data_IF_284998896696
#
_entry.id   IF_284998896696
#
_cell.length_a   1.000
_cell.length_b   1.000
_cell.length_c   1.000
_cell.angle_alpha   90.00
_cell.angle_beta   90.00
_cell.angle_gamma   90.00
#
_symmetry.space_group_name_H-M   'P 1'
#
loop_
_entity.id
_entity.type
_entity.pdbx_description
1 polymer ?
#
# COMPACT_ATOMS: atom_id res chain seq x y z
N UNK A 1 -60.92 -30.55 4.85
CA UNK A 1 -60.56 -30.85 4.08
C UNK A 1 -60.06 -30.15 2.99
N UNK A 2 -58.58 -29.29 2.80
CA UNK A 2 -57.63 -29.89 3.59
C UNK A 2 -56.90 -29.18 2.59
N UNK A 3 -55.76 -27.95 3.27
CA UNK A 3 -54.43 -28.50 3.80
C UNK A 3 -53.68 -29.15 2.51
N UNK A 4 -52.40 -28.12 2.19
CA UNK A 4 -50.95 -27.52 2.50
C UNK A 4 -49.95 -27.34 1.31
N UNK A 5 -49.14 -25.86 1.82
CA UNK A 5 -48.43 -25.66 3.01
C UNK A 5 -47.82 -24.31 2.58
N UNK A 6 -47.03 -23.89 3.76
CA UNK A 6 -46.02 -22.85 3.79
C UNK A 6 -44.55 -22.99 2.70
N UNK A 7 -43.94 -21.59 2.41
CA UNK A 7 -42.99 -20.89 3.53
C UNK A 7 -42.28 -19.44 2.61
N UNK A 8 -42.15 -18.78 3.32
CA UNK A 8 -40.98 -17.54 3.37
C UNK A 8 -40.59 -16.86 2.17
N UNK A 9 -40.55 -15.58 2.33
CA UNK A 9 -40.07 -14.77 2.31
C UNK A 9 -39.72 -13.43 2.66
N UNK A 10 -38.66 -13.11 3.14
CA UNK A 10 -38.39 -12.26 4.11
C UNK A 10 -37.30 -10.96 2.88
N UNK A 11 -38.78 -9.85 2.95
CA UNK A 11 -37.97 -8.87 2.31
C UNK A 11 -37.69 -7.79 3.32
N UNK A 12 -36.20 -7.22 3.98
CA UNK A 12 -35.89 -6.32 4.30
C UNK A 12 -35.69 -5.21 3.44
N UNK A 13 -36.98 -4.02 3.64
CA UNK A 13 -37.01 -2.80 2.67
C UNK A 13 -36.32 -2.11 3.51
N UNK A 14 -35.21 -1.43 3.65
CA UNK A 14 -34.47 0.09 4.34
C UNK A 14 -35.20 0.98 3.63
N UNK A 15 -36.57 1.74 4.33
CA UNK A 15 -36.53 3.04 4.51
C UNK A 15 -35.86 3.88 4.64
N UNK A 16 -34.73 4.58 3.96
CA UNK A 16 -33.87 5.42 4.48
C UNK A 16 -34.57 6.79 3.67
N UNK A 17 -36.00 7.41 4.09
CA UNK A 17 -35.81 8.67 3.80
C UNK A 17 -35.14 9.47 4.35
N UNK A 18 -34.49 10.54 3.67
CA UNK A 18 -34.11 11.76 3.87
C UNK A 18 -34.69 12.83 4.74
N UNK A 19 -33.91 13.75 5.57
CA UNK A 19 -34.52 14.88 6.30
C UNK A 19 -36.34 15.24 5.59
N UNK A 20 -35.86 15.91 4.24
CA UNK A 20 -36.84 16.18 3.70
C UNK A 20 -37.58 15.62 3.24
N UNK A 21 -37.21 14.02 3.00
CA UNK A 21 -38.74 13.02 2.67
C UNK A 21 -39.36 12.68 3.88
N UNK A 22 -38.60 12.56 5.31
CA UNK A 22 -39.47 12.37 6.09
C UNK A 22 -40.70 13.89 6.47
N UNK A 23 -40.20 14.95 6.36
CA UNK A 23 -40.96 15.88 6.82
C UNK A 23 -41.60 16.02 5.88
N UNK A 24 -41.63 15.85 4.67
CA UNK A 24 -43.05 15.52 3.75
C UNK A 24 -43.78 14.51 3.59
N UNK A 25 -43.60 13.68 4.64
CA UNK A 25 -44.35 12.21 5.10
C UNK A 25 -45.49 12.87 6.01
N UNK A 26 -44.80 13.66 6.70
CA UNK A 26 -45.78 14.53 8.13
C UNK A 26 -46.63 15.14 7.99
N UNK A 27 -45.84 16.36 6.71
CA UNK A 27 -47.16 17.53 6.28
C UNK A 27 -48.27 16.62 5.20
N UNK A 28 -47.90 14.99 4.62
CA UNK A 28 -49.17 14.67 4.46
C UNK A 28 -49.69 14.12 5.10
N UNK A 29 -49.39 13.19 6.66
CA UNK A 29 -50.61 13.36 7.20
C UNK A 29 -51.12 14.11 8.06
N UNK A 30 -50.34 15.52 7.95
CA UNK A 30 -51.20 16.90 8.89
C UNK A 30 -52.00 17.00 7.63
N UNK A 31 -52.16 17.09 6.79
CA UNK A 31 -53.33 17.13 5.65
C UNK A 31 -53.99 16.32 5.31
N UNK A 32 -54.33 15.00 6.10
CA UNK A 32 -55.46 14.22 6.50
C UNK A 32 -56.68 14.24 7.52
N UNK A 33 -55.95 15.16 8.59
CA UNK A 33 -56.64 15.23 9.44
C UNK A 33 -57.68 15.65 9.57
N UNK A 34 -58.27 16.49 9.29
CA UNK A 34 -59.75 17.27 8.92
C UNK A 34 -60.64 16.04 8.49
N UNK A 35 -60.42 14.62 8.05
CA UNK A 35 -61.35 13.54 7.64
C UNK A 35 -61.43 12.71 8.37
N UNK A 36 -60.96 12.75 9.60
CA UNK A 36 -61.14 11.68 10.87
C UNK A 36 -62.43 11.44 11.56
N UNK A 37 -63.25 10.49 11.78
CA UNK A 37 -63.65 10.59 12.86
C UNK A 37 -63.31 10.89 14.46
N UNK A 38 -64.00 11.19 15.14
CA UNK A 38 -63.52 11.83 16.42
C UNK A 38 -62.83 11.10 17.59
N UNK A 39 -63.69 9.83 17.04
CA UNK A 39 -62.60 8.28 17.77
C UNK A 39 -61.20 8.16 17.91
N UNK A 40 -61.23 8.69 15.93
CA UNK A 40 -59.64 8.60 15.93
C UNK A 40 -58.37 9.69 16.35
N UNK A 41 -59.33 10.62 16.41
CA UNK A 41 -58.88 11.99 16.97
C UNK A 41 -58.17 11.70 18.53
N UNK A 42 -59.32 11.48 19.34
CA UNK A 42 -58.00 10.80 20.70
C UNK A 42 -57.29 10.08 21.00
N UNK A 43 -57.38 9.00 19.72
CA UNK A 43 -56.52 7.87 19.83
C UNK A 43 -55.08 8.48 19.29
N UNK A 44 -54.86 9.36 18.61
CA UNK A 44 -54.14 10.38 18.28
C UNK A 44 -53.46 11.57 19.23
N UNK A 45 -54.25 11.92 19.94
CA UNK A 45 -53.83 12.76 21.24
C UNK A 45 -53.33 11.80 21.99
N UNK A 46 -53.72 10.73 22.30
CA UNK A 46 -52.92 9.51 23.05
C UNK A 46 -51.71 9.54 23.11
N UNK A 47 -51.40 9.01 21.45
CA UNK A 47 -50.35 8.73 20.73
C UNK A 47 -49.25 9.99 20.75
N UNK A 48 -49.48 11.23 20.60
CA UNK A 48 -49.09 13.21 20.83
C UNK A 48 -48.22 12.33 22.14
N UNK A 49 -48.89 12.06 23.18
CA UNK A 49 -48.10 11.92 24.06
C UNK A 49 -46.79 11.13 24.58
N UNK A 50 -47.00 9.94 23.50
CA UNK A 50 -45.68 8.98 23.50
C UNK A 50 -44.62 8.88 22.41
N UNK A 51 -45.19 9.81 21.23
CA UNK A 51 -44.31 10.48 19.84
C UNK A 51 -42.91 11.10 20.29
N UNK A 52 -43.08 12.02 21.13
CA UNK A 52 -41.64 12.47 21.81
C UNK A 52 -40.55 11.61 22.25
N UNK A 53 -41.23 10.67 23.08
CA UNK A 53 -40.24 9.47 23.78
C UNK A 53 -39.81 8.48 22.54
N UNK A 54 -40.61 8.57 21.89
CA UNK A 54 -40.45 7.38 20.43
C UNK A 54 -39.68 8.27 19.69
N UNK A 55 -39.42 9.47 19.16
CA UNK A 55 -38.91 10.16 18.42
C UNK A 55 -37.04 10.23 18.90
N UNK A 56 -37.31 11.07 20.55
CA UNK A 56 -35.68 10.95 20.99
C UNK A 56 -35.46 8.84 21.35
N UNK A 57 -36.28 8.20 21.70
CA UNK A 57 -35.63 7.10 21.54
C UNK A 57 -35.17 6.46 20.28
N UNK A 58 -35.84 6.67 19.32
CA UNK A 58 -35.13 6.35 17.70
C UNK A 58 -33.83 7.11 17.53
N UNK A 59 -34.13 8.33 17.71
CA UNK A 59 -32.85 9.37 17.47
C UNK A 59 -31.42 8.46 18.28
N UNK A 60 -31.47 8.46 19.38
CA UNK A 60 -31.08 7.96 20.38
C UNK A 60 -30.07 7.03 19.87
N UNK A 61 -30.88 5.58 19.51
CA UNK A 61 -30.96 4.27 19.12
C UNK A 61 -29.85 4.63 17.99
N UNK A 62 -30.24 5.44 16.75
CA UNK A 62 -29.47 5.56 15.96
C UNK A 62 -27.68 6.32 16.71
N UNK A 63 -28.38 7.19 17.22
CA UNK A 63 -26.84 8.21 17.77
C UNK A 63 -25.75 6.92 18.57
N UNK A 64 -26.41 6.20 18.91
CA UNK A 64 -25.38 4.86 19.92
C UNK A 64 -25.28 3.40 18.86
N UNK A 65 -26.04 3.58 17.94
CA UNK A 65 -25.63 2.39 17.30
C UNK A 65 -24.58 2.67 16.00
N UNK A 66 -24.39 4.56 15.76
CA UNK A 66 -23.61 5.17 15.15
C UNK A 66 -22.09 5.16 15.77
N UNK A 67 -22.11 5.14 16.81
CA UNK A 67 -21.34 5.49 17.81
C UNK A 67 -20.29 4.08 18.19
N UNK A 68 -21.40 3.39 18.43
CA UNK A 68 -20.81 1.77 18.90
C UNK A 68 -20.16 1.61 17.06
N UNK A 69 -21.02 1.48 16.14
CA UNK A 69 -19.71 1.74 14.95
C UNK A 69 -18.50 2.08 14.35
N UNK A 70 -18.38 3.77 15.14
CA UNK A 70 -17.46 4.50 14.82
C UNK A 70 -16.88 3.78 16.30
N UNK A 71 -16.32 3.17 17.19
CA UNK A 71 -15.77 2.62 18.29
C UNK A 71 -15.06 1.63 17.06
N UNK A 72 -16.20 0.29 16.86
CA UNK A 72 -15.44 -0.70 16.09
C UNK A 72 -14.74 -0.56 15.14
N UNK A 73 -14.97 0.53 14.46
CA UNK A 73 -13.91 1.11 12.99
C UNK A 73 -12.92 1.18 14.10
N UNK A 74 -12.60 2.25 14.56
CA UNK A 74 -11.53 2.86 15.43
C UNK A 74 -10.83 1.68 16.01
N UNK A 75 -10.95 0.79 16.44
CA UNK A 75 -10.13 -0.18 17.49
C UNK A 75 -9.75 -1.49 16.60
N UNK A 76 -10.68 -1.40 15.23
CA UNK A 76 -9.96 -2.71 13.59
C UNK A 76 -8.71 -1.91 13.76
N UNK A 77 -9.01 -0.80 13.12
CA UNK A 77 -7.62 0.06 12.52
C UNK A 77 -6.64 0.55 13.48
N UNK A 78 -6.74 0.98 15.12
CA UNK A 78 -5.76 1.22 16.27
C UNK A 78 -5.37 -0.51 16.04
N UNK A 79 -5.79 -1.67 15.96
CA UNK A 79 -5.10 -2.97 16.10
C UNK A 79 -4.51 -3.48 14.66
N UNK A 80 -5.00 -3.28 13.27
CA UNK A 80 -4.11 -2.71 12.16
C UNK A 80 -3.17 -2.51 12.24
N UNK A 81 -2.71 -0.77 12.84
CA UNK A 81 -2.02 -0.47 13.22
C UNK A 81 -1.12 -0.74 14.11
N UNK A 82 -1.37 -1.22 14.94
CA UNK A 82 -0.39 -2.15 16.31
C UNK A 82 0.13 -3.95 15.32
N UNK A 83 -0.48 -4.08 14.68
CA UNK A 83 0.10 -5.26 13.63
C UNK A 83 1.13 -4.94 12.82
N UNK A 84 1.10 -3.56 12.14
CA UNK A 84 2.32 -3.31 11.02
C UNK A 84 3.08 -3.05 12.02
N UNK A 85 2.99 -2.17 12.87
CA UNK A 85 4.27 -1.79 13.70
C UNK A 85 5.11 -2.57 14.27
N UNK A 86 4.09 -3.79 15.47
CA UNK A 86 5.06 -4.70 16.12
C UNK A 86 5.19 -5.89 15.24
N UNK A 87 5.08 -5.77 13.60
CA UNK A 87 5.66 -6.54 12.50
C UNK A 87 6.84 -6.15 11.99
N UNK A 88 7.22 -4.36 11.71
CA UNK A 88 7.77 -3.49 11.97
C UNK A 88 8.87 -3.53 12.39
N UNK A 89 8.66 -3.30 14.24
CA UNK A 89 9.66 -3.85 15.01
C UNK A 89 10.63 -4.90 14.98
N UNK A 90 9.91 -6.18 14.77
CA UNK A 90 10.31 -7.87 14.98
C UNK A 90 11.38 -7.42 14.22
N UNK A 91 11.05 -6.80 12.34
CA UNK A 91 12.22 -7.16 11.12
C UNK A 91 13.08 -5.93 11.76
N UNK A 92 13.16 -5.05 12.59
CA UNK A 92 14.43 -4.35 12.91
C UNK A 92 14.77 -4.51 14.50
N UNK A 93 14.49 -5.42 14.94
CA UNK A 93 15.52 -6.97 15.71
C UNK A 93 16.31 -7.40 15.50
N UNK A 94 15.65 -8.17 13.86
CA UNK A 94 16.04 -8.90 13.36
C UNK A 94 17.53 -8.34 12.69
N UNK A 95 17.12 -7.20 11.76
CA UNK A 95 18.28 -6.10 10.81
C UNK A 95 19.28 -6.37 12.08
N UNK A 96 19.23 -5.23 13.15
CA UNK A 96 20.06 -4.93 14.35
C UNK A 96 20.71 -5.93 14.60
N UNK A 97 20.22 -7.24 14.54
CA UNK A 97 21.29 -8.58 15.08
C UNK A 97 22.12 -8.97 14.16
N UNK A 98 21.54 -9.25 12.55
CA UNK A 98 22.28 -9.79 11.46
C UNK A 98 22.76 -8.46 10.16
N UNK A 99 23.05 -6.80 10.87
CA UNK A 99 23.19 -5.71 10.20
C UNK A 99 24.23 -6.06 9.64
N UNK A 100 25.18 -7.43 9.71
CA UNK A 100 26.63 -7.31 8.60
C UNK A 100 26.58 -8.10 7.78
N UNK A 101 25.24 -8.98 7.99
CA UNK A 101 24.17 -9.79 6.43
C UNK A 101 24.09 -9.21 5.24
N UNK A 102 23.63 -7.47 5.78
CA UNK A 102 22.44 -6.95 4.64
C UNK A 102 23.52 -5.68 3.88
N UNK A 103 23.48 -6.25 2.45
CA UNK A 103 23.83 -5.19 1.41
C UNK A 103 22.90 -4.31 1.33
N UNK A 104 23.81 -3.24 -0.03
CA UNK A 104 22.97 -2.47 -0.46
C UNK A 104 21.09 -2.45 -0.58
N UNK A 105 20.74 -3.46 -1.30
CA UNK A 105 19.39 -3.45 -1.76
C UNK A 105 18.77 -3.75 -0.48
N UNK A 106 18.96 -4.69 0.63
CA UNK A 106 18.31 -4.31 2.45
C UNK A 106 18.56 -3.24 2.43
N UNK A 107 19.52 -2.85 2.38
CA UNK A 107 19.58 -1.16 3.32
C UNK A 107 19.03 -0.16 2.91
N UNK A 108 18.56 -0.11 1.50
CA UNK A 108 17.79 0.45 0.49
C UNK A 108 16.15 0.44 1.12
N UNK A 109 15.94 -1.11 1.31
CA UNK A 109 14.68 -1.22 1.65
C UNK A 109 14.37 -0.29 3.05
N UNK A 110 15.49 -0.50 4.14
CA UNK A 110 15.69 0.42 5.42
C UNK A 110 15.19 1.87 5.23
N UNK A 111 15.70 2.25 4.15
CA UNK A 111 15.90 3.81 3.64
C UNK A 111 14.20 4.44 3.48
N UNK A 112 13.80 3.20 2.24
CA UNK A 112 12.55 3.34 1.96
C UNK A 112 11.70 3.23 3.30
N UNK A 113 11.54 2.64 4.18
CA UNK A 113 10.83 2.14 5.33
C UNK A 113 11.18 3.74 5.99
N UNK A 114 11.93 4.09 6.54
CA UNK A 114 12.23 5.69 7.24
C UNK A 114 11.75 7.00 6.54
N UNK A 115 11.54 6.93 4.71
CA UNK A 115 11.09 7.77 4.29
C UNK A 115 9.20 7.70 3.97
N UNK A 116 8.78 6.75 4.54
CA UNK A 116 7.22 6.68 4.32
C UNK A 116 6.61 6.70 5.88
N UNK A 117 7.79 6.31 7.00
CA UNK A 117 6.93 6.81 8.75
C UNK A 117 7.78 8.12 8.48
N UNK A 118 8.62 9.15 8.02
CA UNK A 118 8.83 10.29 8.11
C UNK A 118 7.35 11.17 6.83
N UNK A 119 6.87 10.34 6.01
CA UNK A 119 6.07 11.26 5.75
C UNK A 119 4.36 11.40 6.23
N UNK A 120 4.31 10.06 6.99
CA UNK A 120 3.28 9.95 7.85
C UNK A 120 2.83 10.54 8.81
N UNK A 121 4.19 11.10 9.97
CA UNK A 121 4.52 11.83 10.95
C UNK A 121 4.26 13.03 10.45
N UNK A 122 5.20 13.90 8.99
CA UNK A 122 5.00 14.75 8.56
C UNK A 122 3.52 15.88 7.91
N UNK A 123 2.28 14.51 8.19
CA UNK A 123 1.10 15.41 7.42
C UNK A 123 0.17 15.43 8.76
N UNK A 124 0.93 14.86 9.80
CA UNK A 124 -0.39 14.66 11.16
C UNK A 124 0.53 15.16 12.51
N UNK A 125 1.75 16.12 12.61
CA UNK A 125 1.86 17.15 13.50
C UNK A 125 0.65 17.54 14.58
N UNK A 126 -0.24 17.92 13.92
CA UNK A 126 -0.88 18.51 14.61
C UNK A 126 -2.20 17.89 15.32
N UNK A 127 -2.18 15.98 14.97
CA UNK A 127 -3.38 15.32 15.20
C UNK A 127 -3.12 14.32 16.41
N UNK A 128 -1.98 13.90 16.88
CA UNK A 128 -1.28 13.18 17.97
C UNK A 128 -0.25 12.99 18.22
N UNK A 129 0.37 12.45 19.14
CA UNK A 129 1.86 11.82 19.42
C UNK A 129 1.48 10.74 18.91
N UNK A 130 1.96 9.97 17.86
CA UNK A 130 2.27 8.98 17.27
C UNK A 130 3.92 8.53 17.80
N UNK A 131 3.47 8.37 19.33
CA UNK A 131 5.28 7.35 19.82
C UNK A 131 5.05 6.01 19.08
N UNK A 132 4.59 5.47 18.62
CA UNK A 132 5.05 4.09 18.47
C UNK A 132 5.82 4.37 17.09
N UNK A 133 5.82 5.31 15.69
CA UNK A 133 6.35 5.82 14.85
C UNK A 133 7.31 6.65 15.04
N UNK A 134 8.06 7.46 16.37
CA UNK A 134 8.82 8.08 16.52
C UNK A 134 9.46 7.18 16.98
N UNK A 135 9.48 6.54 17.82
CA UNK A 135 10.35 4.92 18.01
C UNK A 135 10.89 4.08 16.81
N UNK A 136 9.86 3.56 16.08
CA UNK A 136 10.28 2.95 15.09
C UNK A 136 11.66 3.62 14.14
N UNK A 137 10.92 4.95 13.73
CA UNK A 137 11.92 5.79 13.03
C UNK A 137 13.25 5.94 13.90
N UNK A 138 13.12 6.08 15.02
CA UNK A 138 14.49 6.23 15.64
C UNK A 138 15.17 4.84 15.69
N UNK A 139 14.74 4.11 15.32
CA UNK A 139 15.31 2.64 15.59
C UNK A 139 16.17 2.28 14.02
N UNK A 140 14.91 2.68 13.46
CA UNK A 140 15.49 2.22 11.40
C UNK A 140 16.58 2.78 11.60
N UNK A 141 16.75 4.46 12.19
CA UNK A 141 17.80 5.65 12.17
C UNK A 141 19.30 4.78 12.14
N UNK A 142 18.95 3.85 13.94
CA UNK A 142 19.95 3.17 14.73
C UNK A 142 20.67 1.91 13.86
N UNK A 143 19.60 1.18 13.34
CA UNK A 143 19.67 -0.06 12.40
C UNK A 143 20.51 0.50 11.15
N UNK A 144 19.69 1.52 10.39
CA UNK A 144 20.63 1.59 9.17
C UNK A 144 21.95 2.08 9.34
N UNK A 145 22.30 2.62 10.77
CA UNK A 145 23.67 3.65 10.59
C UNK A 145 24.53 1.98 11.00
N UNK A 146 24.48 1.38 11.47
CA UNK A 146 25.22 0.05 11.58
C UNK A 146 25.37 -0.62 10.18
N UNK A 147 24.24 -1.20 9.18
CA UNK A 147 24.34 -1.42 8.39
C UNK A 147 25.43 -0.47 7.02
N UNK A 148 24.89 0.89 7.14
CA UNK A 148 25.76 1.71 6.45
C UNK A 148 27.00 1.77 6.50
N UNK A 149 27.42 1.85 7.75
CA UNK A 149 29.12 1.54 8.11
C UNK A 149 30.02 0.21 8.21
N UNK A 150 29.30 -1.42 7.87
CA UNK A 150 29.62 -2.31 7.44
C UNK A 150 29.75 -2.44 6.30
N UNK A 151 29.07 -1.24 5.44
CA UNK A 151 28.79 -1.76 4.00
C UNK A 151 29.90 -1.45 2.88
N UNK A 152 30.64 -2.56 2.62
CA UNK A 152 31.89 -2.17 1.15
C UNK A 152 31.44 -2.36 0.15
N UNK A 153 31.24 -0.86 -0.45
CA UNK A 153 30.58 -0.70 -1.87
C UNK A 153 31.59 -0.14 -2.37
N UNK A 154 31.24 -1.08 -3.33
CA UNK A 154 32.42 -0.78 -4.81
C UNK A 154 31.71 0.46 -5.65
N UNK A 155 32.50 1.27 -6.51
CA UNK A 155 32.57 2.89 -6.71
C UNK A 155 31.01 2.96 -7.76
N UNK A 156 30.27 2.05 -8.36
CA UNK A 156 28.80 2.00 -8.35
C UNK A 156 27.86 2.08 -7.29
N UNK A 157 28.14 1.25 -6.68
CA UNK A 157 26.80 1.08 -5.17
C UNK A 157 27.29 2.44 -3.93
N UNK A 158 28.51 3.25 -4.07
CA UNK A 158 28.99 4.04 -3.48
C UNK A 158 28.59 5.88 -4.31
N UNK A 159 28.08 5.51 -5.81
CA UNK A 159 27.29 6.55 -6.76
C UNK A 159 25.64 6.24 -6.05
N UNK A 160 25.23 5.35 -6.12
CA UNK A 160 24.02 4.32 -5.72
C UNK A 160 23.71 5.43 -4.35
N UNK A 161 24.63 4.88 -3.49
CA UNK A 161 24.76 5.27 -1.79
C UNK A 161 24.96 7.06 -1.95
N UNK A 162 25.36 7.66 -2.28
CA UNK A 162 25.26 9.22 -2.71
C UNK A 162 23.91 9.64 -2.87
N UNK A 163 22.82 8.96 -3.38
CA UNK A 163 21.49 9.41 -3.81
C UNK A 163 20.31 8.69 -3.09
N UNK A 164 20.85 7.81 -3.22
CA UNK A 164 19.23 6.66 -3.23
C UNK A 164 19.39 5.82 -1.48
N UNK A 165 20.18 5.97 -1.11
CA UNK A 165 20.31 5.34 0.14
C UNK A 165 19.67 6.79 1.69
N UNK A 166 19.35 7.86 0.72
CA UNK A 166 19.17 9.04 1.78
C UNK A 166 17.17 8.95 1.61
N UNK A 167 17.00 8.87 2.77
CA UNK A 167 15.13 9.01 2.98
C UNK A 167 14.74 9.89 2.37
N UNK A 168 15.22 11.43 2.50
CA UNK A 168 14.77 12.78 2.02
C UNK A 168 14.43 12.70 0.25
N UNK A 169 15.07 11.52 -0.22
CA UNK A 169 14.94 11.56 -1.60
C UNK A 169 13.94 10.55 -2.26
N UNK A 170 13.27 9.76 -1.21
CA UNK A 170 12.02 9.23 -1.09
C UNK A 170 10.56 9.99 -0.71
N UNK A 171 10.59 10.82 0.08
CA UNK A 171 9.78 11.14 0.64
C UNK A 171 8.93 12.72 0.36
N UNK A 172 7.77 11.55 -1.14
CA UNK A 172 6.60 12.20 -1.91
C UNK A 172 5.54 12.07 -0.86
N UNK A 173 5.05 13.03 -1.11
CA UNK A 173 3.63 14.36 -0.38
C UNK A 173 2.66 13.66 -1.19
N UNK A 174 2.21 11.91 -1.34
CA UNK A 174 1.26 11.83 -2.44
C UNK A 174 0.23 11.36 -1.63
N UNK A 175 -1.13 11.02 -2.00
CA UNK A 175 -2.49 10.77 -1.40
C UNK A 175 -2.88 9.81 -2.48
N UNK A 176 -3.50 9.09 -1.44
CA UNK A 176 -3.44 7.77 -1.37
C UNK A 176 -4.97 7.20 -2.46
N UNK A 177 -4.74 6.87 -3.63
CA UNK A 177 -6.20 7.01 -4.26
C UNK A 177 -6.75 5.26 -5.02
N UNK A 178 -7.49 5.13 -5.67
CA UNK A 178 -8.22 3.89 -6.20
C UNK A 178 -8.47 4.71 -7.63
N UNK A 179 -8.45 2.89 -8.16
CA UNK A 179 -9.15 3.66 -9.53
C UNK A 179 -8.55 4.47 -10.86
N UNK A 180 -7.12 5.08 -10.41
CA UNK A 180 -6.17 5.24 -11.31
C UNK A 180 -5.27 4.68 -11.93
N UNK A 181 -5.34 3.61 -12.04
CA UNK A 181 -4.70 2.25 -12.67
C UNK A 181 -5.78 1.31 -13.74
N UNK A 182 -5.34 1.35 -15.17
CA UNK A 182 -5.88 0.49 -15.88
C UNK A 182 -6.20 -0.81 -15.41
N UNK A 183 -7.00 -1.78 -15.77
CA UNK A 183 -7.38 -3.03 -15.22
C UNK A 183 -6.91 -3.80 -16.62
N UNK A 184 -5.76 -4.26 -16.84
CA UNK A 184 -5.20 -5.18 -17.88
C UNK A 184 -5.56 -6.63 -17.54
N UNK A 185 -6.69 -7.10 -16.30
CA UNK A 185 -6.85 -8.54 -15.68
C UNK A 185 -5.69 -9.16 -15.22
N UNK A 186 -5.37 -10.27 -15.86
CA UNK A 186 -4.37 -11.28 -15.54
C UNK A 186 -3.31 -11.83 -16.52
N UNK A 187 -2.72 -12.49 -16.22
CA UNK A 187 -1.77 -13.61 -17.66
C UNK A 187 -2.23 -14.82 -17.68
N UNK A 188 -2.39 -15.44 -18.99
CA UNK A 188 -2.38 -16.65 -18.58
C UNK A 188 -1.27 -17.31 -18.22
N UNK A 189 -1.44 -19.01 -18.20
CA UNK A 189 -0.30 -19.66 -17.70
C UNK A 189 1.37 -19.51 -18.64
N UNK A 190 1.04 -19.55 -20.27
CA UNK A 190 2.29 -19.47 -20.43
C UNK A 190 2.66 -18.22 -20.22
N UNK A 191 2.41 -16.84 -20.75
CA UNK A 191 3.16 -15.67 -19.86
C UNK A 191 3.39 -15.54 -18.54
N UNK A 192 2.54 -15.97 -17.26
CA UNK A 192 2.58 -16.26 -16.19
C UNK A 192 4.20 -17.16 -15.85
N UNK A 193 4.18 -18.02 -16.77
CA UNK A 193 5.56 -18.77 -16.73
C UNK A 193 6.50 -18.07 -16.93
N UNK A 194 6.54 -17.11 -17.98
CA UNK A 194 7.95 -15.90 -18.05
C UNK A 194 8.09 -15.37 -17.08
N UNK A 195 7.05 -14.73 -16.00
CA UNK A 195 7.25 -13.89 -15.32
C UNK A 195 7.83 -14.53 -14.56
N UNK A 196 7.86 -15.80 -14.07
CA UNK A 196 7.93 -16.99 -13.08
C UNK A 196 9.65 -17.25 -13.10
N UNK A 197 9.75 -17.40 -15.00
CA UNK A 197 11.53 -17.53 -15.78
C UNK A 197 12.57 -16.44 -15.53
N UNK A 198 11.75 -15.00 -15.83
CA UNK A 198 12.67 -13.81 -16.18
C UNK A 198 13.20 -13.43 -14.33
N UNK A 199 14.13 -13.71 -14.00
CA UNK A 199 14.98 -13.42 -12.93
C UNK A 199 15.69 -11.78 -12.76
N UNK A 200 16.12 -11.28 -14.31
CA UNK A 200 16.66 -10.24 -13.88
C UNK A 200 16.46 -9.22 -15.03
N UNK A 201 16.67 -7.79 -14.07
CA UNK A 201 16.31 -6.94 -14.91
C UNK A 201 17.55 -6.58 -16.31
N UNK A 202 17.39 -6.96 -17.20
CA UNK A 202 18.24 -7.55 -18.17
C UNK A 202 17.40 -6.97 -19.65
N UNK A 203 17.88 -6.32 -20.53
CA UNK A 203 17.15 -5.99 -21.96
C UNK A 203 18.27 -5.76 -23.04
N UNK A 204 18.53 -6.76 -24.08
CA UNK A 204 19.64 -6.61 -24.95
C UNK A 204 21.01 -6.62 -24.42
N UNK A 205 21.07 -8.08 -22.91
CA UNK A 205 22.25 -8.14 -22.47
C UNK A 205 22.94 -6.84 -21.79
N UNK A 206 21.86 -5.91 -21.53
CA UNK A 206 22.06 -4.55 -20.24
C UNK A 206 21.41 -4.71 -19.69
N UNK A 207 22.03 -4.76 -17.99
CA UNK A 207 21.51 -4.98 -16.81
C UNK A 207 20.84 -3.04 -17.21
N UNK A 208 20.22 -3.32 -15.82
CA UNK A 208 19.28 -2.06 -15.54
C UNK A 208 19.66 -1.07 -14.69
N UNK A 209 20.95 -1.80 -13.77
CA UNK A 209 22.24 -0.91 -12.95
C UNK A 209 22.73 -0.06 -14.11
N UNK A 210 23.24 -0.33 -14.97
CA UNK A 210 23.78 0.30 -16.16
C UNK A 210 23.26 1.58 -16.46
N UNK A 211 22.13 1.75 -16.50
CA UNK A 211 21.25 2.92 -16.99
C UNK A 211 20.53 3.50 -15.32
N UNK A 212 20.72 3.13 -14.41
CA UNK A 212 20.70 3.68 -12.91
C UNK A 212 22.09 4.35 -12.75
N UNK A 213 23.24 3.93 -13.33
CA UNK A 213 24.42 4.35 -13.01
C UNK A 213 24.92 5.76 -14.07
N UNK A 214 24.19 5.48 -15.47
CA UNK A 214 23.80 6.68 -15.91
C UNK A 214 23.35 8.16 -15.95
N UNK A 215 22.41 8.27 -15.32
CA UNK A 215 21.21 9.13 -14.50
C UNK A 215 22.10 9.34 -13.72
N UNK A 216 22.29 8.88 -12.97
CA UNK A 216 22.93 9.21 -11.24
C UNK A 216 24.41 10.13 -11.68
N UNK A 217 25.12 9.58 -12.07
CA UNK A 217 26.62 9.91 -12.69
C UNK A 217 26.16 11.38 -13.68
N UNK A 218 25.16 11.43 -14.71
CA UNK A 218 24.50 13.06 -14.79
C UNK A 218 24.23 14.24 -13.88
N UNK A 219 23.52 13.94 -12.82
CA UNK A 219 23.43 14.57 -11.59
C UNK A 219 24.51 16.06 -11.07
N UNK A 220 25.85 14.74 -11.37
CA UNK A 220 27.29 15.87 -10.82
C UNK A 220 27.81 16.85 -11.31
N UNK A 221 27.05 16.97 -12.52
CA UNK A 221 27.80 17.75 -13.33
C UNK A 221 27.08 19.41 -14.16
N UNK A 222 27.82 20.49 -13.07
CA UNK A 222 27.65 21.47 -13.46
C UNK A 222 26.37 22.33 -13.32
N UNK A 223 25.71 22.97 -12.96
CA UNK A 223 25.27 24.72 -12.62
C UNK A 223 24.74 25.23 -13.88
N UNK A 224 24.35 24.24 -14.80
CA UNK A 224 23.00 25.19 -15.45
C UNK A 224 22.54 24.47 -16.06
N UNK A 225 21.29 25.35 -16.12
CA UNK A 225 19.34 24.44 -16.23
C UNK A 225 19.73 22.99 -17.74
N UNK A 226 19.97 21.66 -17.22
CA UNK A 226 20.27 20.73 -17.99
C UNK A 226 19.13 19.69 -17.75
N UNK A 227 19.14 19.44 -19.16
CA UNK A 227 18.18 18.11 -19.90
C UNK A 227 18.78 16.76 -19.18
N UNK A 228 18.26 15.74 -18.81
CA UNK A 228 19.14 14.93 -18.46
C UNK A 228 19.47 14.24 -19.73
N UNK A 229 20.84 14.05 -20.09
CA UNK A 229 21.37 12.73 -20.65
C UNK A 229 20.87 11.74 -20.22
N UNK A 230 19.90 10.70 -21.56
CA UNK A 230 19.59 9.09 -21.24
C UNK A 230 20.05 8.99 -22.73
N UNK A 231 20.78 8.04 -22.70
CA UNK A 231 21.26 7.55 -23.79
C UNK A 231 20.03 6.78 -24.70
N UNK A 232 20.31 6.37 -26.05
CA UNK A 232 19.18 5.52 -26.60
C UNK A 232 19.51 4.33 -26.18
N UNK A 233 19.96 3.78 -25.53
CA UNK A 233 19.88 2.40 -25.49
C UNK A 233 19.09 2.22 -23.62
N UNK A 234 19.36 3.36 -22.42
CA UNK A 234 18.61 3.08 -21.92
C UNK A 234 17.35 4.33 -21.76
N UNK A 235 17.04 4.60 -22.77
CA UNK A 235 15.78 5.27 -23.40
C UNK A 235 14.60 4.14 -23.92
N UNK A 236 15.49 3.46 -24.78
CA UNK A 236 15.13 2.17 -25.19
C UNK A 236 14.54 1.13 -24.57
N UNK A 237 15.40 0.56 -23.46
CA UNK A 237 14.99 -0.06 -22.28
C UNK A 237 14.23 0.19 -21.12
N UNK A 238 14.47 1.38 -20.83
CA UNK A 238 13.67 1.94 -20.02
C UNK A 238 11.75 2.82 -19.83
N UNK A 239 12.30 3.27 -20.92
CA UNK A 239 11.21 4.71 -21.26
C UNK A 239 10.51 4.31 -22.70
N UNK A 240 10.62 3.50 -23.27
CA UNK A 240 9.87 2.91 -24.47
C UNK A 240 8.31 2.22 -24.24
N UNK A 241 7.74 2.45 -24.54
CA UNK A 241 6.04 2.19 -25.06
C UNK A 241 6.20 0.21 -24.95
N UNK A 242 6.90 -0.77 -24.31
CA UNK A 242 6.76 -1.93 -24.24
C UNK A 242 6.15 -2.86 -22.89
N UNK A 243 5.89 -3.69 -22.72
CA UNK A 243 5.20 -4.73 -22.12
C UNK A 243 5.93 -5.54 -21.46
N UNK A 244 7.05 -5.37 -20.66
CA UNK A 244 7.99 -5.99 -20.12
C UNK A 244 7.32 -6.94 -19.04
N UNK A 245 7.88 -7.63 -18.43
CA UNK A 245 7.40 -8.74 -17.01
C UNK A 245 8.25 -8.31 -16.10
N UNK A 246 8.21 -8.60 -14.67
CA UNK A 246 9.25 -9.43 -13.77
C UNK A 246 10.51 -7.92 -13.37
N UNK A 247 11.44 -8.23 -12.97
CA UNK A 247 12.37 -7.03 -12.23
C UNK A 247 12.54 -6.23 -13.03
N UNK A 248 12.46 -6.55 -14.79
CA UNK A 248 13.12 -5.31 -15.65
C UNK A 248 11.70 -4.39 -14.97
N UNK A 249 10.59 -4.75 -15.58
CA UNK A 249 9.16 -3.82 -15.32
C UNK A 249 9.09 -3.14 -13.83
N UNK A 250 9.32 -3.38 -12.80
CA UNK A 250 9.99 -2.56 -11.59
C UNK A 250 11.11 -1.45 -11.57
N UNK A 251 12.35 -2.03 -12.27
CA UNK A 251 13.02 -1.34 -12.38
C UNK A 251 13.11 -0.21 -13.37
N UNK A 252 12.00 -0.17 -14.30
CA UNK A 252 11.85 0.42 -15.26
C UNK A 252 11.06 1.74 -14.34
N UNK A 253 9.92 1.12 -13.70
CA UNK A 253 9.64 2.22 -12.69
C UNK A 253 10.19 2.81 -11.61
N UNK A 254 11.51 1.91 -11.14
CA UNK A 254 12.21 2.53 -10.01
C UNK A 254 13.11 3.64 -10.92
N UNK A 255 13.80 3.30 -12.31
CA UNK A 255 14.28 4.09 -13.16
C UNK A 255 13.62 5.58 -13.05
N UNK A 256 12.03 5.19 -13.60
CA UNK A 256 11.37 6.53 -13.55
C UNK A 256 11.20 7.47 -12.67
N UNK A 257 11.14 6.77 -11.00
CA UNK A 257 11.32 7.47 -9.36
C UNK A 257 12.69 8.17 -9.43
N UNK A 258 13.67 7.26 -9.61
CA UNK A 258 14.53 8.18 -9.58
C UNK A 258 15.06 9.46 -10.54
N UNK A 259 14.55 9.23 -11.80
CA UNK A 259 14.56 10.33 -12.51
C UNK A 259 14.04 11.38 -12.27
N UNK A 260 12.68 11.30 -11.88
CA UNK A 260 11.99 12.17 -11.44
C UNK A 260 13.10 13.37 -10.39
N UNK A 261 13.60 12.18 -9.31
CA UNK A 261 13.90 12.27 -8.04
C UNK A 261 15.43 13.64 -8.36
N UNK A 262 15.96 13.45 -9.79
CA UNK A 262 17.00 14.33 -9.98
C UNK A 262 17.13 15.88 -10.02
N UNK A 263 15.34 15.92 -10.68
CA UNK A 263 15.31 17.07 -10.44
C UNK A 263 15.38 17.64 -12.42
N UNK A 264 16.04 16.75 -12.61
CA UNK A 264 16.29 16.89 -14.39
C UNK A 264 14.96 17.24 -15.45
N UNK A 265 15.43 18.72 -16.10
CA UNK A 265 14.56 18.63 -17.14
C UNK A 265 14.14 17.87 -18.64
N UNK A 266 13.40 16.73 -18.10
CA UNK A 266 13.08 16.00 -19.52
C UNK A 266 11.50 15.69 -19.91
N UNK A 267 11.03 15.36 -21.20
CA UNK A 267 9.73 15.57 -22.05
C UNK A 267 8.98 14.26 -21.54
N UNK A 268 9.28 13.84 -20.76
CA UNK A 268 8.63 12.66 -19.78
C UNK A 268 7.08 12.72 -18.93
N UNK A 269 6.02 12.64 -19.52
CA UNK A 269 5.13 12.36 -18.90
C UNK A 269 5.51 11.71 -17.72
N UNK A 270 5.72 11.83 -16.49
CA UNK A 270 6.13 10.75 -15.05
C UNK A 270 4.60 10.05 -14.98
N UNK A 271 3.59 11.07 -14.90
CA UNK A 271 2.75 10.47 -14.50
C UNK A 271 1.27 9.50 -15.36
N UNK A 272 1.86 9.82 -16.73
CA UNK A 272 0.80 8.98 -17.40
C UNK A 272 2.32 7.46 -17.30
N UNK A 273 3.25 7.92 -17.42
CA UNK A 273 4.41 6.65 -17.70
C UNK A 273 4.26 5.79 -16.49
N UNK A 274 4.30 6.45 -14.87
CA UNK A 274 4.17 5.73 -13.90
C UNK A 274 3.20 5.20 -13.86
N UNK A 275 1.38 5.32 -14.64
CA UNK A 275 0.51 4.84 -14.42
C UNK A 275 0.37 4.00 -15.35
N UNK A 276 0.95 3.78 -16.16
CA UNK A 276 1.22 3.09 -17.55
C UNK A 276 2.01 1.61 -17.01
N UNK A 277 2.88 1.73 -15.96
CA UNK A 277 3.68 0.79 -15.58
C UNK A 277 2.88 0.01 -14.30
N UNK A 278 2.56 0.81 -13.08
CA UNK A 278 2.05 0.29 -12.46
C UNK A 278 0.14 -0.46 -12.87
N UNK A 279 0.20 -0.17 -13.78
CA UNK A 279 -0.99 -0.64 -14.40
C UNK A 279 -0.61 -2.34 -14.73
N UNK A 280 0.78 -2.35 -15.45
CA UNK A 280 1.54 -3.96 -16.06
C UNK A 280 1.44 -4.46 -14.71
N UNK A 281 2.07 -3.72 -13.33
CA UNK A 281 2.69 -4.50 -12.59
C UNK A 281 1.69 -4.92 -12.01
N UNK A 282 0.20 -4.30 -11.94
CA UNK A 282 -0.70 -4.70 -10.90
C UNK A 282 -1.73 -5.50 -11.86
N UNK A 283 -1.16 -6.19 -13.11
CA UNK A 283 -1.69 -7.59 -13.93
C UNK A 283 -1.10 -8.85 -12.93
N UNK A 284 0.79 -8.22 -12.92
CA UNK A 284 1.29 -9.09 -12.68
C UNK A 284 1.00 -9.89 -11.06
N UNK A 285 0.93 -8.61 -10.22
CA UNK A 285 0.20 -8.69 -8.84
C UNK A 285 -0.61 -9.50 -8.59
N UNK A 286 -1.86 -9.34 -9.24
CA UNK A 286 -3.13 -10.08 -8.98
C UNK A 286 -2.49 -11.81 -10.02
N UNK A 287 -1.84 -11.56 -11.25
CA UNK A 287 -1.90 -12.72 -11.38
C UNK A 287 -0.73 -13.66 -10.38
N UNK A 288 0.47 -13.40 -9.86
CA UNK A 288 0.71 -13.55 -8.64
C UNK A 288 -0.10 -14.12 -7.22
N UNK A 289 -0.79 -13.21 -6.89
CA UNK A 289 -2.12 -13.43 -6.20
C UNK A 289 -3.26 -14.79 -6.37
N UNK A 290 -3.44 -14.83 -7.86
CA UNK A 290 -4.32 -15.96 -8.78
C UNK A 290 -3.68 -17.44 -8.57
N UNK A 291 -2.15 -17.37 -8.60
CA UNK A 291 -1.43 -18.60 -8.45
C UNK A 291 -1.05 -19.16 -6.66
N UNK A 292 -1.08 -17.96 -5.56
CA UNK A 292 -0.86 -18.65 -4.42
C UNK A 292 0.55 -18.22 -3.87
N UNK A 293 0.97 -16.56 -4.77
CA UNK A 293 2.40 -16.34 -4.11
C UNK A 293 3.37 -16.70 -4.59
N UNK A 294 3.81 -17.49 -6.01
CA UNK A 294 4.73 -18.10 -6.10
C UNK A 294 6.30 -16.97 -5.66
N UNK A 295 5.88 -15.82 -6.07
CA UNK A 295 7.66 -15.11 -5.83
C UNK A 295 6.70 -13.51 -4.62
N UNK A 296 7.48 -13.91 -3.82
CA UNK A 296 7.01 -12.49 -2.26
C UNK A 296 8.13 -11.57 -2.21
N UNK A 297 8.76 -12.17 -3.04
CA UNK A 297 10.31 -10.82 -3.35
C UNK A 297 9.45 -9.79 -4.15
N UNK A 298 9.30 -10.30 -5.74
CA UNK A 298 8.78 -9.24 -7.08
C UNK A 298 7.54 -8.90 -6.24
N UNK A 299 6.60 -9.41 -5.48
CA UNK A 299 5.46 -9.07 -4.62
C UNK A 299 5.63 -7.56 -4.32
N UNK A 300 6.66 -8.15 -3.35
CA UNK A 300 6.96 -7.07 -2.11
C UNK A 300 7.01 -5.77 -2.63
N UNK A 301 8.16 -6.15 -3.65
CA UNK A 301 8.74 -5.18 -4.60
C UNK A 301 7.56 -4.00 -5.28
N UNK A 302 7.07 -5.04 -5.97
CA UNK A 302 5.17 -4.49 -6.73
C UNK A 302 4.43 -3.43 -5.66
N UNK A 303 4.41 -3.56 -4.63
CA UNK A 303 3.62 -3.26 -3.18
C UNK A 303 4.52 -2.15 -3.06
N UNK A 304 5.96 -2.43 -2.84
CA UNK A 304 6.62 -1.12 -2.24
C UNK A 304 6.68 0.10 -3.08
N UNK A 305 7.18 -0.12 -4.63
CA UNK A 305 7.21 1.15 -5.77
C UNK A 305 6.22 1.67 -6.28
N UNK A 306 5.02 1.10 -6.15
CA UNK A 306 3.67 1.44 -6.86
C UNK A 306 2.50 1.87 -5.91
N UNK A 307 2.33 1.33 -4.54
CA UNK A 307 1.80 2.04 -3.49
C UNK A 307 2.57 3.14 -2.84
N UNK A 308 4.25 3.52 -3.22
CA UNK A 308 4.86 4.77 -2.82
C UNK A 308 4.34 5.77 -3.76
N UNK A 309 3.76 5.65 -5.05
CA UNK A 309 3.45 6.46 -6.19
C UNK A 309 1.79 6.65 -5.94
N UNK A 310 1.52 6.14 -4.53
CA UNK A 310 -0.28 6.31 -4.35
C UNK A 310 -1.37 5.73 -4.86
N UNK A 311 -1.27 4.60 -5.60
CA UNK A 311 -1.82 3.73 -6.14
C UNK A 311 -2.54 2.83 -4.53
N UNK A 312 -3.44 2.83 -4.32
CA UNK A 312 -4.38 2.11 -3.21
C UNK A 312 -4.75 0.78 -3.82
N UNK A 313 -4.64 0.09 -4.87
CA UNK A 313 -4.97 -0.84 -5.37
C UNK A 313 -3.61 -2.35 -4.59
N UNK A 314 -2.43 -1.77 -4.60
CA UNK A 314 -1.48 -2.09 -3.87
C UNK A 314 -1.02 -2.57 -2.48
N UNK A 315 -2.54 -1.67 -2.12
CA UNK A 315 -2.64 -1.63 -0.38
C UNK A 315 -4.08 -2.37 0.14
N UNK A 316 -4.39 -3.10 -0.61
CA UNK A 316 -5.78 -3.86 -0.36
C UNK A 316 -5.76 -4.66 1.21
N UNK A 317 -6.63 -4.72 1.51
CA UNK A 317 -6.58 -5.46 2.84
C UNK A 317 -6.37 -6.91 2.85
N UNK A 318 -6.63 -7.85 1.41
CA UNK A 318 -6.27 -9.06 1.37
C UNK A 318 -4.54 -9.26 1.57
N UNK A 319 -3.67 -8.40 1.16
CA UNK A 319 -2.42 -8.29 0.16
C UNK A 319 -1.65 -7.56 1.56
N UNK A 320 -2.49 -6.85 2.54
CA UNK A 320 -1.89 -6.61 3.86
C UNK A 320 -1.55 -7.54 4.47
N UNK A 321 -2.55 -8.54 4.87
CA UNK A 321 -2.47 -9.67 6.00
C UNK A 321 -1.64 -10.73 5.05
N UNK A 322 -1.66 -10.65 3.86
CA UNK A 322 -0.50 -11.99 3.08
C UNK A 322 0.91 -11.23 3.66
N UNK A 323 1.33 -10.02 3.42
CA UNK A 323 2.75 -9.41 3.92
C UNK A 323 2.69 -9.75 5.34
N UNK A 324 1.91 -9.56 6.22
CA UNK A 324 2.19 -9.47 7.32
C UNK A 324 2.47 -11.34 8.30
N UNK A 325 1.53 -11.91 7.15
CA UNK A 325 1.61 -13.67 7.46
C UNK A 325 3.27 -14.29 6.76
N UNK A 326 3.98 -13.59 5.47
CA UNK A 326 4.80 -13.96 5.24
C UNK A 326 6.41 -13.07 6.31
N UNK A 327 6.20 -12.67 7.56
CA UNK A 327 7.41 -12.81 8.07
C UNK A 327 7.40 -13.44 8.77
N UNK A 328 8.75 -14.61 8.52
CA UNK A 328 9.38 -15.37 9.45
C UNK A 328 9.15 -15.04 11.16
N UNK A 329 8.92 -15.93 12.23
CA UNK A 329 9.30 -15.68 13.57
C UNK A 329 10.33 -14.93 14.16
N UNK A 330 11.64 -14.84 13.10
CA UNK A 330 12.39 -14.10 13.52
C UNK A 330 11.86 -12.57 12.83
N UNK A 331 11.40 -12.24 12.09
CA UNK A 331 11.20 -11.46 11.31
C UNK A 331 11.89 -10.91 10.20
N UNK A 332 12.50 -12.03 10.26
CA UNK A 332 12.82 -11.36 8.24
C UNK A 332 11.79 -12.32 7.20
N UNK A 333 12.35 -12.04 5.97
CA UNK A 333 11.52 -12.44 4.52
C UNK A 333 11.88 -13.29 4.01
N UNK A 334 11.45 -14.51 3.46
CA UNK A 334 12.22 -14.75 2.20
C UNK A 334 11.56 -14.88 1.23
N UNK A 335 12.30 -14.89 -0.35
CA UNK A 335 11.68 -14.85 -1.60
C UNK A 335 10.78 -15.32 -1.90
N UNK A 336 10.20 -16.75 -1.33
CA UNK A 336 9.48 -17.39 -2.15
C UNK A 336 8.73 -17.97 -0.97
N UNK A 337 7.07 -18.59 -0.93
CA UNK A 337 6.58 -19.05 -0.49
C UNK A 337 7.45 -20.80 -0.46
N UNK A 338 7.08 -21.55 0.09
CA UNK A 338 7.27 -23.00 0.55
C UNK A 338 7.36 -23.77 -0.70
N UNK A 339 8.08 -24.59 -1.31
CA UNK A 339 8.44 -24.98 -2.87
C UNK A 339 7.35 -25.86 -3.32
N UNK A 340 6.94 -24.90 -4.55
CA UNK A 340 6.28 -25.10 -5.56
C UNK A 340 7.05 -26.25 -6.17
N UNK A 341 6.89 -27.66 -6.46
CA UNK A 341 7.27 -28.83 -6.56
C UNK A 341 8.71 -29.03 -7.71
N UNK A 342 8.71 -27.59 -8.57
CA UNK A 342 10.18 -27.90 -9.61
C UNK A 342 11.37 -27.74 -8.75
N UNK A 343 12.14 -28.31 -8.66
CA UNK A 343 13.40 -28.81 -7.90
C UNK A 343 14.87 -27.91 -8.68
N UNK A 344 14.51 -27.48 -9.56
CA UNK A 344 15.11 -26.61 -11.06
C UNK A 344 14.66 -25.76 -10.88
N UNK A 345 14.33 -24.54 -10.11
CA UNK A 345 14.70 -23.11 -10.50
C UNK A 345 15.55 -21.99 -9.32
N UNK A 346 16.71 -22.74 -9.38
CA UNK A 346 18.13 -22.16 -8.86
C UNK A 346 17.80 -19.98 -9.07
N UNK A 347 18.25 -19.77 -7.86
CA UNK A 347 18.68 -18.33 -7.64
C UNK A 347 19.32 -17.23 -8.40
N UNK A 348 18.37 -16.01 -8.48
CA UNK A 348 18.88 -14.52 -8.98
C UNK A 348 20.51 -14.79 -7.99
N UNK A 349 21.18 -14.49 -7.74
CA UNK A 349 22.34 -13.97 -6.71
C UNK A 349 21.80 -13.12 -5.70
N UNK A 350 21.19 -13.96 -5.09
CA UNK A 350 20.16 -13.46 -4.03
C UNK A 350 21.41 -13.81 -2.73
N UNK A 351 21.72 -12.33 -2.17
CA UNK A 351 22.12 -12.84 -0.98
C UNK A 351 20.99 -13.40 0.65
N UNK A 352 21.59 -14.50 0.55
CA UNK A 352 21.13 -15.32 1.48
C UNK A 352 21.96 -14.98 2.93
N UNK A 353 20.81 -14.43 4.03
CA UNK A 353 20.88 -14.47 5.25
C UNK A 353 20.36 -15.47 6.19
N UNK A 354 20.67 -15.08 7.30
CA UNK A 354 20.27 -16.33 8.36
C UNK A 354 18.87 -16.86 8.36
N UNK A 355 18.77 -17.73 8.84
CA UNK A 355 17.11 -18.44 8.94
C UNK A 355 16.40 -18.61 7.60
N UNK A 356 17.19 -18.79 6.67
CA UNK A 356 16.72 -18.95 5.13
C UNK A 356 16.36 -17.73 4.57
N UNK A 357 16.30 -16.93 5.72
CA UNK A 357 15.60 -15.26 4.44
C UNK A 357 16.93 -14.44 3.37
N UNK A 358 16.58 -13.68 2.75
CA UNK A 358 17.25 -12.84 1.57
C UNK A 358 17.14 -11.42 2.62
N UNK A 359 18.17 -10.56 2.09
CA UNK A 359 18.13 -8.94 2.66
C UNK A 359 17.60 -8.42 1.86
N UNK A 360 17.29 -8.69 0.28
CA UNK A 360 16.22 -7.46 -0.66
C UNK A 360 14.88 -7.94 0.05
N UNK A 361 14.44 -9.32 -0.07
CA UNK A 361 13.13 -9.57 0.41
C UNK A 361 13.00 -8.83 1.92
N UNK A 362 13.88 -8.94 2.81
CA UNK A 362 13.68 -8.69 4.40
C UNK A 362 13.45 -6.93 4.07
N UNK A 363 14.35 -5.95 3.57
CA UNK A 363 14.92 -4.90 2.91
C UNK A 363 13.14 -4.69 2.56
N UNK A 364 12.93 -5.37 1.31
CA UNK A 364 11.46 -5.21 0.73
C UNK A 364 10.29 -4.90 1.85
N UNK A 365 10.32 -6.07 2.68
CA UNK A 365 9.60 -6.18 3.72
C UNK A 365 9.43 -4.85 4.27
N UNK A 366 10.29 -4.54 4.79
CA UNK A 366 10.78 -3.00 5.95
C UNK A 366 9.81 -1.93 5.10
N UNK A 367 10.39 -2.00 3.60
CA UNK A 367 9.17 -0.75 2.97
C UNK A 367 8.07 -1.14 2.53
N UNK A 368 7.15 -2.30 2.61
CA UNK A 368 6.23 -2.63 2.81
C UNK A 368 5.46 -2.11 3.99
N UNK A 369 6.02 -3.09 5.32
CA UNK A 369 5.43 -2.57 6.33
C UNK A 369 5.24 -1.07 6.12
N UNK A 370 5.93 -0.36 6.69
CA UNK A 370 6.23 1.11 6.54
C UNK A 370 5.36 1.96 5.61
N UNK A 371 5.11 1.52 4.23
CA UNK A 371 4.58 2.21 3.93
C UNK A 371 2.67 1.76 4.28
N UNK A 372 2.33 0.15 4.64
CA UNK A 372 1.14 0.26 4.95
C UNK A 372 0.61 1.08 6.53
N UNK A 373 1.79 1.32 7.08
CA UNK A 373 1.82 1.99 8.22
C UNK A 373 1.56 3.16 7.91
N UNK A 374 1.62 4.06 6.53
CA UNK A 374 1.49 5.41 6.54
C UNK A 374 0.20 5.26 5.70
N UNK A 375 -0.35 4.53 5.04
CA UNK A 375 -1.26 3.77 3.99
C UNK A 375 -2.59 4.32 5.23
N UNK A 376 -2.92 3.25 6.31
CA UNK A 376 -3.19 3.58 7.37
C UNK A 376 -3.96 4.79 8.36
N UNK A 377 -2.62 5.04 8.33
CA UNK A 377 -2.86 6.58 9.51
C UNK A 377 -3.67 7.82 7.78
N UNK A 378 -3.41 7.68 6.86
CA UNK A 378 -3.65 9.15 5.54
C UNK A 378 -5.10 8.60 5.45
N UNK A 379 -5.30 7.54 5.42
CA UNK A 379 -6.72 6.70 5.23
C UNK A 379 -7.81 6.28 6.11
N UNK A 380 -7.76 6.48 7.05
CA UNK A 380 -8.63 6.12 8.13
C UNK A 380 -8.89 7.75 8.98
N UNK A 381 -9.84 7.85 8.44
CA UNK A 381 -10.99 8.91 9.38
C UNK A 381 -10.99 8.81 11.24
N UNK A 382 -11.19 7.53 11.15
CA UNK A 382 -11.15 7.69 12.59
C UNK A 382 -9.85 7.30 13.94
N UNK A 383 -8.86 7.63 13.02
CA UNK A 383 -7.42 7.52 13.60
C UNK A 383 -7.05 9.27 13.45
N UNK A 384 -7.61 10.18 12.66
CA UNK A 384 -7.70 11.64 12.41
C UNK A 384 -8.99 12.65 13.14
N UNK A 385 -9.85 11.87 13.98
CA UNK A 385 -11.07 12.78 14.42
C UNK A 385 -10.04 12.59 16.20
N UNK A 386 -9.69 13.84 16.95
CA UNK A 386 -9.78 14.52 18.01
C UNK A 386 -11.01 13.72 18.70
#
# INVERSE_FOLDING_TARGET
MNIKHYNHMVYYSNFNLSYRGQIRFIEKIVNYLPTLPSIVLEFILQARMYLPYIFVSFFACQSVFSLTNIHKKKSRALTEVEEFANALDGLLNFASQHYDEINFDGALGLVLAEANLYTAIARHQDMGNFAILDYLIHKIRIVKSRVLKGLQLSNRYRLFGNYLLRPSFWSNHLNFNFGLLTDYGMYNYSDFRRVIAEKNAVYKGVKSDDCLEEILNGIGRRNTTRLCYISPKCHEMMLADRTDVSYLLTHRLFYLQILRGTNCTTNINFVLKTQHFCSLILREAKTNEYYGFPQHDLFLEQVSFCGMEGFSEFLIPNWRRKILWWQSPQGCYKNRAQPFNNKYLFTRSENNISYGCTDHTTGLGAAALALNLRFLIHTTPALQLK
#
